data_IF_709088762210
#
_entry.id   IF_709088762210
#
_cell.length_a   1.000
_cell.length_b   1.000
_cell.length_c   1.000
_cell.angle_alpha   90.00
_cell.angle_beta   90.00
_cell.angle_gamma   90.00
#
_symmetry.space_group_name_H-M   'P 1'
#
loop_
_entity.id
_entity.type
_entity.pdbx_description
1 polymer ?
#
# COMPACT_ATOMS: atom_id res chain seq x y z
N UNK A 1 11.25 100.25 97.59
CA UNK A 1 11.46 98.80 97.23
C UNK A 1 9.90 98.33 96.25
N UNK A 2 10.19 97.04 95.67
CA UNK A 2 9.38 96.33 95.21
C UNK A 2 8.50 96.58 93.66
N UNK A 3 9.08 96.03 92.91
CA UNK A 3 8.78 95.17 91.54
C UNK A 3 7.45 95.03 91.33
N UNK A 4 6.50 95.39 90.40
CA UNK A 4 5.56 95.09 89.81
C UNK A 4 6.19 94.71 88.29
N UNK A 5 5.96 92.93 88.35
CA UNK A 5 6.29 92.36 86.49
C UNK A 5 4.87 93.10 85.54
N UNK A 6 5.50 93.42 84.08
CA UNK A 6 4.27 93.29 83.09
C UNK A 6 3.31 92.09 82.72
N UNK A 7 2.54 92.72 81.71
CA UNK A 7 1.72 91.40 81.55
C UNK A 7 2.33 91.02 80.40
N UNK A 8 2.04 89.82 80.87
CA UNK A 8 2.03 88.55 79.30
C UNK A 8 1.24 88.39 77.88
N UNK A 9 2.22 89.05 77.02
CA UNK A 9 1.56 88.62 76.05
C UNK A 9 1.31 87.45 75.30
N UNK A 10 0.76 86.58 75.65
CA UNK A 10 0.76 85.30 75.17
C UNK A 10 -0.67 84.73 74.71
N UNK A 11 -1.63 85.80 74.88
CA UNK A 11 -3.15 85.65 74.51
C UNK A 11 -3.38 85.77 72.81
N UNK A 12 -2.73 86.51 72.26
CA UNK A 12 -3.21 86.90 70.91
C UNK A 12 -2.64 85.56 69.83
N UNK A 13 -1.51 84.95 70.11
CA UNK A 13 -0.93 84.28 68.96
C UNK A 13 -1.50 83.03 69.40
N UNK A 14 -1.89 82.35 70.23
CA UNK A 14 -2.99 81.42 70.53
C UNK A 14 -4.67 81.58 69.56
N UNK A 15 -5.06 82.70 69.49
CA UNK A 15 -6.54 83.06 68.76
C UNK A 15 -6.13 82.96 67.30
N UNK A 16 -4.95 83.38 66.97
CA UNK A 16 -4.66 83.26 65.26
C UNK A 16 -4.19 81.69 65.25
N UNK A 17 -3.46 81.46 65.78
CA UNK A 17 -3.13 79.75 65.58
C UNK A 17 -4.81 78.82 65.65
N UNK A 18 -5.76 79.19 66.25
CA UNK A 18 -6.79 77.79 66.08
C UNK A 18 -7.50 78.90 65.17
N UNK A 19 -7.84 79.79 64.55
CA UNK A 19 -8.41 80.20 63.40
C UNK A 19 -7.93 80.06 62.36
N UNK A 20 -6.42 79.91 62.34
CA UNK A 20 -5.78 78.84 61.34
C UNK A 20 -5.61 77.45 61.04
N UNK A 21 -6.04 76.78 62.14
CA UNK A 21 -6.26 74.92 62.33
C UNK A 21 -7.76 74.65 61.76
N UNK A 22 -8.34 76.04 62.22
CA UNK A 22 -9.59 75.51 61.68
C UNK A 22 -10.42 76.04 60.44
N UNK A 23 -9.29 77.15 59.87
CA UNK A 23 -9.59 76.77 58.34
C UNK A 23 -8.68 75.84 57.58
N UNK A 24 -7.65 75.26 57.79
CA UNK A 24 -7.08 74.20 57.51
C UNK A 24 -8.07 73.02 57.60
N UNK A 25 -8.46 72.80 58.79
CA UNK A 25 -9.48 71.56 59.11
C UNK A 25 -10.88 71.59 58.10
N UNK A 26 -11.28 73.05 58.01
CA UNK A 26 -12.40 72.86 57.13
C UNK A 26 -12.33 72.90 55.58
N UNK A 27 -10.69 73.53 54.86
CA UNK A 27 -9.69 72.66 53.94
C UNK A 27 -9.89 71.37 53.81
N UNK A 28 -9.36 70.96 54.50
CA UNK A 28 -8.99 68.86 54.55
C UNK A 28 -10.43 68.46 54.59
N UNK A 29 -11.57 68.84 55.36
CA UNK A 29 -12.81 67.93 55.21
C UNK A 29 -13.37 68.26 53.79
N UNK A 30 -13.20 69.56 53.08
CA UNK A 30 -13.79 69.79 51.71
C UNK A 30 -13.26 68.86 51.27
N UNK A 31 -11.39 68.43 50.57
CA UNK A 31 -10.82 68.07 49.98
C UNK A 31 -11.20 66.03 50.64
N UNK A 32 -11.25 66.27 51.68
CA UNK A 32 -11.39 64.38 51.59
C UNK A 32 -12.76 64.06 50.88
N UNK A 33 -14.08 65.34 51.52
CA UNK A 33 -15.91 65.16 50.60
C UNK A 33 -15.34 64.91 48.99
N UNK A 34 -14.39 65.85 48.41
CA UNK A 34 -14.60 65.50 47.44
C UNK A 34 -13.49 64.30 46.60
N UNK A 35 -12.54 63.58 47.29
CA UNK A 35 -11.51 62.55 46.91
C UNK A 35 -13.06 61.65 47.04
N UNK A 36 -13.75 61.37 47.95
CA UNK A 36 -14.58 60.35 48.37
C UNK A 36 -16.01 60.01 47.37
N UNK A 37 -16.43 61.27 46.37
CA UNK A 37 -17.24 61.91 45.82
C UNK A 37 -16.27 61.10 44.42
N UNK A 38 -15.09 61.55 43.98
CA UNK A 38 -14.18 60.92 42.71
C UNK A 38 -14.24 59.40 43.08
N UNK A 39 -13.86 58.68 44.24
CA UNK A 39 -13.95 57.08 44.61
C UNK A 39 -15.20 56.81 44.26
N UNK A 40 -16.64 57.08 44.93
CA UNK A 40 -17.53 56.72 44.35
C UNK A 40 -17.81 56.20 42.88
N UNK A 41 -17.49 57.42 42.01
CA UNK A 41 -18.08 57.98 40.76
C UNK A 41 -16.73 56.42 39.97
N UNK A 42 -15.77 56.70 40.24
CA UNK A 42 -14.78 55.65 39.68
C UNK A 42 -15.11 54.49 40.05
N UNK A 43 -15.60 53.91 41.28
CA UNK A 43 -16.26 52.59 41.57
C UNK A 43 -17.50 51.86 40.77
N UNK A 44 -18.41 53.03 40.64
CA UNK A 44 -19.80 52.89 39.75
C UNK A 44 -19.47 52.84 38.36
N UNK A 45 -18.32 53.43 37.79
CA UNK A 45 -17.47 53.04 36.57
C UNK A 45 -16.86 52.30 36.09
N UNK A 46 -16.02 51.81 37.07
CA UNK A 46 -15.86 49.95 36.97
C UNK A 46 -16.71 48.91 36.83
N UNK A 47 -18.14 49.14 37.80
CA UNK A 47 -18.68 48.22 38.13
C UNK A 47 -19.34 48.27 36.58
N UNK A 48 -20.30 49.46 36.29
CA UNK A 48 -20.90 49.12 34.95
C UNK A 48 -19.92 48.76 33.78
N UNK A 49 -18.40 49.06 33.36
CA UNK A 49 -17.83 48.51 32.27
C UNK A 49 -17.13 47.02 32.36
N UNK A 50 -17.69 46.74 33.98
CA UNK A 50 -17.06 44.70 34.14
C UNK A 50 -18.59 44.18 33.70
N UNK A 51 -19.97 44.79 33.72
CA UNK A 51 -21.25 44.85 33.46
C UNK A 51 -21.31 44.79 31.63
N UNK A 52 -20.75 45.78 31.22
CA UNK A 52 -20.81 45.55 29.62
C UNK A 52 -19.83 44.62 29.17
N UNK A 53 -18.71 44.45 29.42
CA UNK A 53 -17.73 43.22 29.00
C UNK A 53 -18.25 42.04 29.15
N UNK A 54 -19.11 41.61 30.22
CA UNK A 54 -19.78 40.07 30.60
C UNK A 54 -20.69 39.97 29.47
N UNK A 55 -21.71 41.06 28.97
CA UNK A 55 -22.70 41.19 28.33
C UNK A 55 -21.95 40.77 26.58
N UNK A 56 -20.88 41.12 26.08
CA UNK A 56 -20.36 41.61 25.21
C UNK A 56 -20.08 40.08 24.57
N UNK A 57 -19.14 39.50 25.74
CA UNK A 57 -18.68 38.12 25.52
C UNK A 57 -19.52 36.80 25.67
N UNK A 58 -20.89 36.90 26.11
CA UNK A 58 -21.91 36.00 26.10
C UNK A 58 -22.46 35.95 24.64
N UNK A 59 -22.66 37.15 24.21
CA UNK A 59 -23.05 37.09 22.74
C UNK A 59 -22.46 36.72 21.68
N UNK A 60 -21.16 36.84 21.48
CA UNK A 60 -20.07 36.44 20.58
C UNK A 60 -19.60 35.09 20.58
N UNK A 61 -19.73 34.22 21.35
CA UNK A 61 -19.87 32.41 21.50
C UNK A 61 -21.29 31.74 21.26
N UNK A 62 -21.99 32.72 20.63
CA UNK A 62 -23.20 31.97 20.22
C UNK A 62 -23.41 31.36 18.92
N UNK A 63 -24.02 30.21 18.92
CA UNK A 63 -24.19 29.59 17.14
C UNK A 63 -22.56 29.34 16.00
N UNK A 64 -22.21 30.37 15.89
CA UNK A 64 -20.99 30.11 15.14
C UNK A 64 -19.78 29.30 16.16
N UNK A 65 -19.31 29.36 16.83
CA UNK A 65 -18.63 28.43 17.49
C UNK A 65 -18.94 27.17 17.96
N UNK A 66 -20.36 26.81 18.12
CA UNK A 66 -21.44 25.68 18.38
C UNK A 66 -21.01 24.79 16.93
N UNK A 67 -21.47 25.61 15.79
CA UNK A 67 -21.20 24.93 14.50
C UNK A 67 -19.92 24.79 14.03
N UNK A 68 -18.81 25.02 14.21
CA UNK A 68 -17.64 25.19 14.08
C UNK A 68 -17.21 23.96 15.54
N UNK A 69 -17.49 23.83 16.34
CA UNK A 69 -17.37 22.75 17.29
C UNK A 69 -17.24 21.38 16.82
N UNK A 70 -18.61 21.90 16.18
CA UNK A 70 -19.27 20.34 15.95
C UNK A 70 -18.92 19.56 14.65
N UNK A 71 -17.85 20.57 13.86
CA UNK A 71 -17.28 19.95 12.49
C UNK A 71 -16.34 19.53 12.85
N UNK A 72 -15.53 20.23 13.74
CA UNK A 72 -13.76 19.71 14.29
C UNK A 72 -13.98 18.57 15.27
N UNK A 73 -15.07 18.19 16.25
CA UNK A 73 -16.15 16.70 16.83
C UNK A 73 -15.66 16.01 15.29
N UNK A 74 -16.77 16.39 14.66
CA UNK A 74 -16.87 15.59 12.90
C UNK A 74 -15.40 14.84 12.54
N UNK A 75 -14.66 15.98 12.24
CA UNK A 75 -13.21 15.54 11.57
C UNK A 75 -12.49 15.16 12.72
N UNK A 76 -12.20 15.05 13.50
CA UNK A 76 -12.01 14.22 14.49
C UNK A 76 -11.67 13.00 14.81
N UNK A 77 -13.24 12.70 14.91
CA UNK A 77 -13.77 11.12 14.71
C UNK A 77 -13.87 10.45 13.45
N UNK A 78 -13.52 11.36 11.89
CA UNK A 78 -12.94 10.67 11.25
C UNK A 78 -11.79 10.22 10.45
N UNK A 79 -11.02 11.36 11.52
CA UNK A 79 -9.39 11.12 11.78
C UNK A 79 -8.81 10.01 12.65
N UNK A 80 -9.89 10.03 13.44
CA UNK A 80 -9.66 8.47 14.58
C UNK A 80 -9.93 7.55 13.71
N UNK A 81 -10.89 7.23 13.03
CA UNK A 81 -11.25 6.17 12.19
C UNK A 81 -10.31 5.71 11.01
N UNK A 82 -9.68 6.68 11.01
CA UNK A 82 -8.57 6.11 9.77
C UNK A 82 -7.38 6.24 10.41
N UNK A 83 -7.36 6.28 11.67
CA UNK A 83 -5.99 6.08 12.42
C UNK A 83 -6.25 4.48 13.04
N UNK A 84 -6.82 4.55 13.34
CA UNK A 84 -7.62 2.94 13.53
C UNK A 84 -7.37 1.83 12.57
N UNK A 85 -7.85 2.19 10.61
CA UNK A 85 -7.90 1.58 10.34
C UNK A 85 -6.21 1.77 9.71
N UNK A 86 -6.03 2.60 9.74
CA UNK A 86 -4.14 2.66 9.79
C UNK A 86 -3.52 1.59 10.88
N UNK A 87 -3.76 2.01 11.59
CA UNK A 87 -2.77 1.00 12.40
C UNK A 87 -3.39 -0.20 12.67
N UNK A 88 -4.56 -0.63 12.66
CA UNK A 88 -4.92 -2.47 11.92
C UNK A 88 -4.45 -2.46 10.46
N UNK A 89 -4.39 -2.18 9.95
CA UNK A 89 -3.25 -2.11 8.66
C UNK A 89 -1.98 -2.58 8.53
N UNK A 90 -1.36 -1.92 9.49
CA UNK A 90 -0.01 -1.88 9.78
C UNK A 90 0.07 -2.92 10.63
N UNK A 91 -0.52 -3.08 11.42
CA UNK A 91 -0.38 -4.79 12.39
C UNK A 91 -0.45 -5.74 11.20
N UNK A 92 -1.04 -5.82 10.42
CA UNK A 92 -2.07 -7.08 10.10
C UNK A 92 -0.57 -6.99 8.87
N UNK A 93 0.28 -5.89 7.98
CA UNK A 93 1.23 -5.63 7.28
C UNK A 93 2.64 -6.63 8.27
N UNK A 94 2.55 -5.64 9.61
CA UNK A 94 3.95 -5.96 10.56
C UNK A 94 3.59 -7.83 11.00
N UNK A 95 2.67 -8.51 11.04
CA UNK A 95 2.59 -9.56 11.23
C UNK A 95 2.79 -10.22 10.04
N UNK A 96 2.83 -10.26 9.01
CA UNK A 96 2.80 -10.84 7.82
C UNK A 96 4.54 -10.69 7.08
N UNK A 97 4.93 -8.93 8.15
CA UNK A 97 6.75 -9.18 7.47
C UNK A 97 7.13 -9.98 8.69
N UNK A 98 6.57 -10.20 10.04
CA UNK A 98 7.43 -10.89 10.74
C UNK A 98 7.16 -12.33 10.64
N UNK A 99 6.51 -12.99 10.06
CA UNK A 99 6.30 -14.26 9.43
C UNK A 99 7.35 -14.39 8.70
N UNK A 100 7.64 -13.66 7.22
CA UNK A 100 8.37 -13.65 6.68
C UNK A 100 9.93 -13.45 7.00
N UNK A 101 10.21 -13.03 8.04
CA UNK A 101 11.91 -12.60 9.03
C UNK A 101 12.14 -14.06 9.87
N UNK A 102 11.18 -14.46 10.40
CA UNK A 102 11.21 -15.57 11.47
C UNK A 102 12.15 -17.16 10.84
N UNK A 103 11.78 -16.94 9.25
CA UNK A 103 12.29 -18.24 8.94
C UNK A 103 14.22 -18.14 8.34
N UNK A 104 14.53 -17.56 9.15
CA UNK A 104 15.85 -17.10 8.59
C UNK A 104 16.97 -18.51 8.78
N UNK A 105 17.11 -19.08 7.87
CA UNK A 105 17.61 -20.03 7.34
C UNK A 105 17.22 -21.36 6.53
N UNK A 106 17.65 -21.50 5.03
CA UNK A 106 18.04 -20.81 3.72
C UNK A 106 17.15 -19.85 3.52
N UNK A 107 17.37 -18.72 2.64
CA UNK A 107 16.40 -17.57 2.18
C UNK A 107 15.16 -17.77 2.45
N UNK A 108 14.45 -17.82 2.70
CA UNK A 108 12.68 -17.93 2.75
C UNK A 108 12.44 -17.52 1.47
N UNK A 109 12.35 -18.70 1.17
CA UNK A 109 11.78 -18.86 -0.81
C UNK A 109 10.93 -17.86 -1.03
N UNK A 110 10.87 -16.73 -1.75
CA UNK A 110 9.71 -16.04 -1.58
C UNK A 110 8.17 -16.48 -2.38
N UNK A 111 8.31 -17.24 -1.74
CA UNK A 111 7.31 -18.51 -2.18
C UNK A 111 5.19 -18.07 -1.61
N UNK A 112 5.68 -16.98 -0.65
CA UNK A 112 4.19 -16.49 -0.42
C UNK A 112 3.25 -15.29 -0.89
N UNK A 113 2.91 -15.62 -1.70
CA UNK A 113 2.15 -14.68 -2.74
C UNK A 113 0.78 -14.91 -1.86
N UNK A 114 0.94 -14.38 -0.38
CA UNK A 114 -0.27 -14.51 0.47
C UNK A 114 -1.41 -13.46 0.22
N UNK A 115 -2.65 -13.50 -0.12
CA UNK A 115 -3.43 -12.70 0.02
C UNK A 115 -4.53 -13.05 1.07
N UNK A 116 -5.01 -11.70 2.02
CA UNK A 116 -5.51 -11.89 3.22
C UNK A 116 -7.07 -11.55 2.94
N UNK A 117 -8.11 -11.87 3.34
CA UNK A 117 -9.72 -11.60 3.33
C UNK A 117 -10.01 -10.36 3.64
N UNK A 118 -8.90 -9.50 4.53
CA UNK A 118 -9.56 -8.39 4.59
C UNK A 118 -9.65 -7.25 3.55
N UNK A 119 -10.15 -6.46 3.02
CA UNK A 119 -10.43 -5.88 2.02
C UNK A 119 -9.71 -4.81 2.17
N UNK A 120 -9.13 -3.61 2.85
CA UNK A 120 -8.55 -3.17 2.34
C UNK A 120 -6.90 -3.94 2.35
N UNK A 121 -6.24 -5.00 3.36
CA UNK A 121 -5.19 -5.39 3.47
C UNK A 121 -5.00 -6.09 2.20
N UNK A 122 -5.75 -6.79 1.38
CA UNK A 122 -5.90 -7.47 0.06
C UNK A 122 -6.04 -6.54 -0.99
N UNK A 123 -6.44 -5.22 -0.93
CA UNK A 123 -6.05 -3.71 -2.22
C UNK A 123 -4.70 -4.20 -1.75
N UNK A 124 -3.94 -3.53 -0.60
CA UNK A 124 -2.27 -3.01 -0.68
C UNK A 124 -2.05 -4.70 -0.82
N UNK A 125 -2.14 -5.77 -0.50
CA UNK A 125 -1.21 -6.91 -1.04
C UNK A 125 -1.47 -7.21 -2.38
N UNK A 126 -2.52 -7.09 -3.26
CA UNK A 126 -2.08 -6.64 -4.79
C UNK A 126 -1.14 -6.24 -5.43
N UNK A 127 -1.61 -4.78 -4.64
CA UNK A 127 -0.95 -3.75 -5.26
C UNK A 127 1.21 -3.88 -5.37
N UNK A 128 0.95 -4.33 -3.86
CA UNK A 128 2.24 -5.18 -3.75
C UNK A 128 2.95 -5.67 -4.08
N UNK A 129 2.33 -6.70 -4.13
CA UNK A 129 2.86 -8.23 -5.02
C UNK A 129 2.94 -8.13 -6.66
N UNK A 130 2.22 -6.46 -7.25
CA UNK A 130 2.38 -6.24 -9.01
C UNK A 130 3.51 -5.57 -8.95
N UNK A 131 3.90 -4.52 -7.99
CA UNK A 131 5.17 -3.65 -7.85
C UNK A 131 6.47 -3.97 -7.63
N UNK A 132 6.43 -5.36 -6.68
CA UNK A 132 7.49 -6.32 -6.34
C UNK A 132 7.95 -6.81 -7.73
N UNK A 133 7.06 -7.40 -8.15
CA UNK A 133 7.39 -8.48 -9.98
C UNK A 133 7.77 -7.41 -10.71
N UNK A 134 7.23 -6.11 -10.93
CA UNK A 134 7.74 -4.89 -11.27
C UNK A 134 8.91 -4.32 -11.66
N UNK A 135 9.74 -4.06 -10.46
CA UNK A 135 11.03 -3.98 -9.69
C UNK A 135 12.16 -4.70 -9.78
N UNK A 136 11.12 -6.35 -9.85
CA UNK A 136 11.88 -7.41 -10.41
C UNK A 136 12.29 -7.54 -11.98
N UNK A 137 11.48 -7.50 -12.79
CA UNK A 137 11.21 -7.34 -14.13
C UNK A 137 12.63 -5.95 -14.56
N UNK A 138 12.36 -4.94 -13.99
CA UNK A 138 13.38 -3.64 -14.36
C UNK A 138 14.55 -3.96 -13.61
N UNK A 139 14.83 -4.59 -12.47
CA UNK A 139 16.05 -5.09 -12.13
C UNK A 139 17.02 -6.38 -13.03
N UNK A 140 15.92 -7.35 -13.69
CA UNK A 140 16.98 -8.22 -14.76
C UNK A 140 17.17 -7.70 -15.93
N UNK A 141 16.28 -6.57 -16.22
CA UNK A 141 16.94 -5.96 -17.50
C UNK A 141 17.39 -4.81 -17.19
N UNK A 142 18.58 -4.86 -17.45
CA UNK A 142 19.21 -5.47 -19.03
C UNK A 142 20.36 -6.80 -18.73
N UNK A 143 20.87 -7.54 -17.10
CA UNK A 143 21.38 -7.65 -17.07
C UNK A 143 21.62 -9.42 -17.67
N UNK A 144 20.48 -10.21 -18.04
CA UNK A 144 20.26 -11.70 -17.93
C UNK A 144 20.16 -11.71 -19.73
N UNK A 145 19.50 -10.91 -20.53
CA UNK A 145 19.29 -10.83 -21.83
C UNK A 145 20.32 -10.33 -22.33
N UNK A 146 20.78 -11.57 -23.28
CA UNK A 146 21.98 -10.99 -24.46
C UNK A 146 21.48 -9.97 -25.26
N UNK A 147 22.38 -8.86 -25.66
CA UNK A 147 22.43 -7.71 -25.94
C UNK A 147 21.77 -8.18 -27.27
N UNK A 148 22.14 -9.47 -28.04
CA UNK A 148 21.30 -9.68 -29.24
C UNK A 148 19.78 -9.71 -29.40
N UNK A 149 19.70 -9.09 -30.89
CA UNK A 149 18.36 -9.43 -30.97
C UNK A 149 17.67 -10.81 -32.02
N UNK A 150 18.45 -11.84 -31.56
CA UNK A 150 18.38 -13.26 -31.85
C UNK A 150 16.91 -13.58 -31.35
N UNK A 151 15.63 -14.35 -32.21
CA UNK A 151 14.64 -15.23 -31.63
C UNK A 151 15.34 -16.11 -30.52
N UNK A 152 14.91 -16.49 -29.48
CA UNK A 152 15.25 -17.31 -28.42
C UNK A 152 14.01 -17.56 -27.45
N UNK A 153 14.12 -19.14 -26.96
CA UNK A 153 13.44 -20.01 -26.03
C UNK A 153 14.58 -20.65 -25.43
N UNK A 154 13.85 -20.67 -23.93
CA UNK A 154 14.84 -21.65 -22.87
C UNK A 154 13.23 -22.08 -22.09
N UNK A 155 13.54 -23.44 -21.89
CA UNK A 155 12.95 -23.89 -20.60
C UNK A 155 13.80 -23.94 -19.81
N UNK A 156 13.55 -24.20 -18.70
CA UNK A 156 14.79 -24.99 -17.31
C UNK A 156 13.91 -25.01 -15.90
N UNK A 157 13.89 -26.47 -16.07
CA UNK A 157 13.63 -26.92 -14.59
C UNK A 157 14.63 -27.53 -13.67
N UNK A 158 13.94 -26.67 -12.53
CA UNK A 158 15.07 -26.54 -11.28
C UNK A 158 14.82 -27.98 -10.35
N UNK A 159 15.88 -28.50 -10.08
CA UNK A 159 15.28 -29.44 -9.14
C UNK A 159 16.79 -29.50 -7.75
N UNK A 160 16.50 -29.96 -6.76
CA UNK A 160 17.10 -29.45 -5.87
C UNK A 160 17.70 -31.13 -5.20
N UNK A 161 17.59 -31.35 -3.71
CA UNK A 161 17.55 -32.21 -2.81
C UNK A 161 17.49 -32.41 -1.27
N UNK A 162 16.11 -32.65 -0.60
CA UNK A 162 15.33 -32.32 0.20
C UNK A 162 16.51 -32.88 1.46
N UNK A 163 16.07 -32.77 2.81
CA UNK A 163 17.01 -33.05 4.27
C UNK A 163 16.94 -34.40 3.70
N UNK A 164 16.47 -35.13 3.62
CA UNK A 164 16.31 -36.79 3.35
C UNK A 164 16.95 -37.41 2.02
N UNK A 165 17.80 -36.21 1.20
CA UNK A 165 18.46 -36.83 0.68
C UNK A 165 18.10 -36.82 -1.29
N UNK A 166 16.84 -36.82 -0.68
CA UNK A 166 15.77 -37.29 -2.20
C UNK A 166 15.60 -35.89 -3.24
N UNK A 167 15.73 -36.73 -4.33
CA UNK A 167 15.84 -34.98 -5.60
C UNK A 167 14.21 -34.72 -5.48
N UNK A 168 13.90 -33.36 -5.74
CA UNK A 168 12.89 -32.69 -5.45
C UNK A 168 12.87 -31.49 -6.63
N UNK A 169 11.62 -31.07 -7.14
CA UNK A 169 11.58 -29.97 -7.77
C UNK A 169 11.44 -28.70 -7.37
N UNK A 170 12.10 -27.93 -7.41
CA UNK A 170 12.28 -26.43 -7.07
C UNK A 170 11.83 -25.28 -7.79
N UNK A 171 11.57 -25.32 -9.08
CA UNK A 171 10.98 -24.81 -9.92
C UNK A 171 10.98 -25.10 -11.76
N UNK A 172 10.74 -24.05 -12.10
CA UNK A 172 10.66 -23.99 -13.61
C UNK A 172 10.83 -22.83 -13.75
N UNK A 173 11.63 -22.25 -14.95
CA UNK A 173 11.86 -21.19 -15.34
C UNK A 173 11.75 -20.84 -16.78
N UNK A 174 10.75 -19.87 -17.30
CA UNK A 174 11.00 -19.83 -19.10
C UNK A 174 11.28 -18.56 -19.30
N UNK A 175 11.79 -18.05 -20.66
CA UNK A 175 12.57 -16.98 -21.67
C UNK A 175 12.22 -17.14 -22.90
N UNK A 176 11.56 -16.25 -23.50
CA UNK A 176 11.60 -16.44 -24.40
C UNK A 176 11.88 -14.74 -24.91
N UNK A 177 12.50 -14.31 -26.12
CA UNK A 177 12.68 -13.24 -26.77
C UNK A 177 12.03 -13.44 -28.08
N UNK A 178 11.23 -12.35 -28.64
CA UNK A 178 10.80 -12.35 -30.37
C UNK A 178 10.86 -11.26 -30.74
N UNK A 179 11.00 -11.33 -32.20
CA UNK A 179 10.89 -9.37 -32.64
C UNK A 179 9.93 -9.57 -33.69
N UNK A 180 9.14 -8.43 -33.91
CA UNK A 180 7.88 -7.98 -33.69
C UNK A 180 7.94 -6.88 -35.30
N UNK A 181 7.18 -6.56 -36.33
CA UNK A 181 7.31 -6.03 -36.97
C UNK A 181 5.91 -4.59 -37.18
N UNK A 182 6.24 -4.31 -36.00
CA UNK A 182 4.74 -3.48 -35.46
C UNK A 182 5.22 -2.77 -34.47
N UNK A 183 4.35 -1.28 -33.91
CA UNK A 183 4.58 -0.73 -33.24
C UNK A 183 4.33 -1.42 -32.14
N UNK A 184 5.39 -0.66 -30.53
CA UNK A 184 5.20 -1.28 -29.80
C UNK A 184 4.04 -1.34 -28.78
N UNK A 185 3.14 -0.25 -28.77
CA UNK A 185 1.97 0.02 -28.49
C UNK A 185 0.89 -0.69 -28.67
N UNK A 186 0.90 -1.19 -30.49
CA UNK A 186 -0.75 -2.32 -31.03
C UNK A 186 0.06 -3.66 -30.11
N UNK A 187 1.50 -4.16 -30.55
CA UNK A 187 1.97 -5.23 -29.88
C UNK A 187 1.40 -5.50 -28.19
N UNK A 188 1.99 -4.24 -27.52
CA UNK A 188 1.25 -3.98 -25.97
C UNK A 188 -0.23 -4.84 -25.87
N UNK A 189 -1.07 -4.05 -26.75
CA UNK A 189 -2.35 -4.43 -26.81
C UNK A 189 -3.09 -5.55 -26.98
N UNK A 190 -2.17 -6.33 -28.18
CA UNK A 190 -2.83 -7.92 -28.54
C UNK A 190 -2.01 -8.40 -27.07
N UNK A 191 -0.79 -8.19 -26.55
CA UNK A 191 -0.29 -8.98 -25.54
C UNK A 191 -1.20 -9.18 -24.52
N UNK A 192 -1.97 -7.83 -23.84
CA UNK A 192 -2.37 -7.81 -23.07
C UNK A 192 -4.02 -8.21 -23.28
N UNK A 193 -4.80 -8.76 -24.16
CA UNK A 193 -5.71 -9.27 -24.33
C UNK A 193 -5.51 -10.36 -25.08
N UNK A 194 -4.34 -11.24 -25.66
CA UNK A 194 -3.96 -12.59 -25.71
C UNK A 194 -4.09 -13.15 -24.68
N UNK A 195 -4.09 -13.38 -23.42
CA UNK A 195 -4.38 -14.50 -22.38
C UNK A 195 -5.26 -13.95 -22.28
N UNK A 196 -6.42 -13.38 -22.56
CA UNK A 196 -8.05 -13.54 -22.11
C UNK A 196 -8.68 -13.78 -23.70
N UNK A 197 -8.06 -13.69 -24.99
CA UNK A 197 -8.96 -13.88 -25.84
C UNK A 197 -8.43 -14.69 -26.85
N UNK A 198 -7.47 -15.61 -26.89
CA UNK A 198 -6.74 -16.83 -27.91
C UNK A 198 -7.44 -17.98 -26.81
N UNK A 199 -8.02 -18.84 -27.25
CA UNK A 199 -8.62 -20.36 -26.98
C UNK A 199 -7.44 -20.96 -27.14
N UNK A 200 -7.50 -21.59 -26.21
CA UNK A 200 -6.05 -22.42 -25.68
C UNK A 200 -7.12 -23.86 -25.77
N UNK A 201 -6.63 -25.17 -25.95
CA UNK A 201 -7.06 -26.52 -25.41
C UNK A 201 -7.24 -26.72 -23.67
N UNK A 202 -6.45 -25.80 -23.66
CA UNK A 202 -5.68 -26.11 -22.01
C UNK A 202 -6.06 -24.79 -21.37
N UNK A 203 -6.98 -23.69 -22.03
CA UNK A 203 -7.24 -22.52 -21.63
C UNK A 203 -7.70 -22.40 -20.13
N UNK A 204 -7.51 -21.57 -19.34
CA UNK A 204 -7.72 -20.87 -17.98
C UNK A 204 -9.45 -21.15 -18.09
N UNK A 205 -10.49 -21.78 -17.68
CA UNK A 205 -11.52 -21.59 -17.22
C UNK A 205 -11.60 -20.64 -16.23
N UNK A 206 -11.52 -19.09 -16.37
CA UNK A 206 -11.72 -17.86 -15.36
C UNK A 206 -13.16 -18.44 -14.74
N UNK A 207 -13.31 -18.33 -13.35
CA UNK A 207 -14.73 -18.33 -12.90
C UNK A 207 -15.17 -16.74 -12.06
N UNK A 208 -14.47 -16.16 -11.78
CA UNK A 208 -14.28 -14.78 -11.71
C UNK A 208 -13.33 -14.07 -12.03
N UNK A 209 -13.72 -13.17 -12.93
CA UNK A 209 -12.86 -11.81 -12.98
C UNK A 209 -13.31 -10.82 -12.11
N UNK A 210 -12.17 -9.98 -11.08
CA UNK A 210 -12.36 -8.60 -10.33
C UNK A 210 -11.40 -7.86 -10.84
N UNK A 211 -12.08 -7.11 -12.06
CA UNK A 211 -11.46 -6.08 -12.58
C UNK A 211 -10.77 -4.74 -11.36
N UNK A 212 -9.97 -5.00 -11.34
CA UNK A 212 -9.59 -3.68 -10.35
C UNK A 212 -8.88 -2.44 -11.15
N UNK A 213 -9.99 -2.16 -12.17
CA UNK A 213 -9.05 -0.97 -12.77
C UNK A 213 -9.74 0.29 -12.32
N UNK A 214 -8.68 1.02 -11.46
CA UNK A 214 -8.83 2.30 -10.59
C UNK A 214 -8.14 3.32 -12.08
N UNK A 215 -9.49 3.47 -12.73
CA UNK A 215 -9.22 4.56 -14.10
C UNK A 215 -8.19 4.11 -14.91
N UNK A 216 -8.09 5.06 -15.60
CA UNK A 216 -7.86 5.16 -17.40
C UNK A 216 -5.96 4.40 -17.46
N UNK A 217 -5.39 4.66 -16.58
CA UNK A 217 -4.28 5.04 -16.30
C UNK A 217 -3.34 3.42 -15.29
N UNK A 218 -4.67 2.53 -14.75
CA UNK A 218 -4.79 1.67 -13.60
C UNK A 218 -5.34 0.09 -13.98
N UNK A 219 -4.48 -0.21 -14.78
CA UNK A 219 -4.71 -1.57 -15.62
C UNK A 219 -4.19 -2.74 -14.66
N UNK A 220 -5.11 -3.14 -13.94
CA UNK A 220 -4.85 -4.58 -13.53
C UNK A 220 -5.72 -5.25 -12.90
N UNK A 221 -6.16 -6.74 -13.44
CA UNK A 221 -6.85 -7.61 -13.42
C UNK A 221 -6.38 -8.44 -12.45
N UNK A 222 -7.20 -9.17 -11.39
CA UNK A 222 -7.26 -10.24 -10.77
C UNK A 222 -8.52 -10.86 -11.02
N UNK A 223 -7.70 -12.51 -11.46
CA UNK A 223 -8.61 -13.86 -11.78
C UNK A 223 -8.58 -14.73 -11.21
N UNK A 224 -9.15 -16.23 -10.96
CA UNK A 224 -9.25 -17.09 -10.49
C UNK A 224 -9.92 -17.68 -11.65
N UNK A 225 -9.20 -19.34 -12.07
CA UNK A 225 -9.69 -19.98 -12.37
C UNK A 225 -9.08 -21.33 -12.46
N UNK A 226 -9.20 -22.46 -13.53
CA UNK A 226 -8.64 -23.77 -13.66
C UNK A 226 -7.96 -24.11 -14.77
N UNK A 227 -6.32 -24.66 -14.97
CA UNK A 227 -5.42 -24.33 -15.59
C UNK A 227 -5.86 -25.94 -16.61
N UNK A 228 -5.75 -26.13 -17.66
CA UNK A 228 -6.15 -27.80 -18.17
C UNK A 228 -7.00 -28.78 -17.46
N UNK A 229 -6.45 -30.10 -17.01
CA UNK A 229 -7.52 -30.86 -16.71
C UNK A 229 -7.40 -30.82 -14.80
N UNK A 230 -7.25 -30.16 -14.44
CA UNK A 230 -7.12 -29.49 -12.93
C UNK A 230 -7.21 -29.05 -11.54
N UNK A 231 -5.85 -28.32 -12.56
CA UNK A 231 -5.42 -27.05 -11.48
C UNK A 231 -5.71 -25.69 -10.86
N UNK A 232 -5.55 -25.38 -10.26
CA UNK A 232 -6.52 -24.04 -9.88
C UNK A 232 -5.23 -23.18 -10.01
N UNK A 233 -5.48 -21.81 -10.32
CA UNK A 233 -4.76 -20.66 -11.04
C UNK A 233 -5.26 -19.65 -10.67
N UNK A 234 -4.64 -18.51 -10.14
CA UNK A 234 -4.94 -17.35 -9.24
C UNK A 234 -4.04 -16.52 -10.32
N UNK A 235 -4.67 -15.76 -10.78
CA UNK A 235 -3.48 -14.77 -11.34
C UNK A 235 -3.70 -13.07 -11.25
N UNK A 236 -2.28 -12.16 -10.98
CA UNK A 236 -2.57 -10.72 -10.40
C UNK A 236 -2.08 -10.39 -12.36
N UNK A 237 -2.40 -9.66 -13.32
CA UNK A 237 -2.14 -8.95 -13.92
C UNK A 237 -1.98 -7.77 -13.70
N UNK A 238 -0.86 -6.88 -14.02
CA UNK A 238 -0.75 -5.18 -14.64
C UNK A 238 -0.15 -4.73 -15.20
N UNK A 239 -0.31 -3.78 -16.03
CA UNK A 239 0.51 -3.05 -17.00
C UNK A 239 0.83 -1.91 -16.65
N UNK A 240 2.42 -2.21 -16.95
CA UNK A 240 2.81 -0.57 -16.84
C UNK A 240 3.25 0.06 -18.34
N UNK A 241 2.67 1.12 -18.51
CA UNK A 241 2.97 1.88 -19.49
C UNK A 241 4.48 3.24 -19.56
N UNK A 242 5.04 3.21 -20.14
CA UNK A 242 5.97 4.15 -20.64
C UNK A 242 6.42 4.32 -21.51
N UNK A 243 7.05 5.62 -22.08
CA UNK A 243 7.45 6.05 -23.66
C UNK A 243 7.77 5.41 -24.39
N UNK A 244 9.44 4.15 -24.16
CA UNK A 244 9.33 3.74 -25.05
C UNK A 244 9.41 1.79 -24.93
N UNK A 245 8.34 1.82 -23.76
CA UNK A 245 8.47 0.38 -23.21
C UNK A 245 7.08 0.15 -22.39
N UNK A 246 6.50 -1.28 -22.51
CA UNK A 246 5.57 -1.37 -21.77
C UNK A 246 6.07 -2.76 -21.02
N UNK A 247 5.62 -2.95 -19.82
CA UNK A 247 6.08 -3.91 -19.20
C UNK A 247 4.56 -4.29 -18.73
N UNK A 248 4.13 -5.64 -18.74
CA UNK A 248 3.06 -5.89 -18.22
C UNK A 248 3.70 -7.64 -17.05
N UNK A 249 3.52 -7.16 -15.93
CA UNK A 249 3.33 -8.17 -14.60
C UNK A 249 2.65 -9.40 -14.88
N UNK A 250 3.29 -10.64 -14.16
CA UNK A 250 2.09 -11.51 -14.12
C UNK A 250 2.30 -12.09 -12.80
N UNK A 251 1.31 -12.29 -11.75
CA UNK A 251 1.64 -12.58 -10.05
C UNK A 251 0.92 -14.54 -10.23
N UNK A 252 1.33 -15.39 -9.68
CA UNK A 252 0.51 -15.99 -9.72
C UNK A 252 0.07 -16.30 -8.10
N UNK A 253 -0.82 -16.36 -7.75
CA UNK A 253 -1.00 -16.11 -6.11
C UNK A 253 -1.09 -17.59 -5.47
N UNK A 254 -0.24 -17.78 -4.23
CA UNK A 254 -0.29 -18.61 -3.68
C UNK A 254 -1.24 -19.22 -2.74
N UNK A 255 -1.74 -18.14 -2.20
CA UNK A 255 -2.64 -18.45 -1.47
C UNK A 255 -3.61 -17.20 -1.22
N UNK A 256 -4.92 -17.65 -1.39
CA UNK A 256 -5.87 -16.43 -0.97
C UNK A 256 -7.09 -16.83 -0.05
N UNK A 257 -7.26 -16.08 1.13
CA UNK A 257 -8.01 -16.21 2.13
C UNK A 257 -9.79 -16.24 2.15
N UNK A 258 -10.05 -15.45 0.48
CA UNK A 258 -11.15 -15.26 -0.41
C UNK A 258 -10.87 -16.50 -1.03
N UNK A 259 -10.37 -17.17 -1.63
CA UNK A 259 -10.87 -18.31 -2.65
C UNK A 259 -9.34 -19.20 -2.08
N UNK A 260 -10.22 -20.07 -0.84
CA UNK A 260 -9.14 -21.22 -0.26
C UNK A 260 -8.52 -22.68 -1.19
N UNK A 261 -7.35 -22.62 -1.26
CA UNK A 261 -7.39 -23.97 -2.04
C UNK A 261 -8.09 -25.38 -1.85
N UNK A 262 -8.52 -26.15 -3.06
CA UNK A 262 -9.42 -27.25 -2.69
C UNK A 262 -8.73 -28.29 -2.81
N UNK A 263 -9.11 -29.36 -1.67
CA UNK A 263 -8.72 -30.78 -1.89
C UNK A 263 -8.71 -31.32 -3.41
N UNK A 264 -7.31 -31.75 -3.07
CA UNK A 264 -7.40 -32.57 -4.52
C UNK A 264 -6.87 -31.64 -5.70
N UNK A 265 -6.72 -30.60 -5.23
CA UNK A 265 -6.33 -29.25 -6.63
C UNK A 265 -4.94 -29.10 -6.25
N UNK A 266 -4.21 -28.90 -7.60
CA UNK A 266 -2.44 -28.40 -7.53
C UNK A 266 -2.93 -26.83 -7.36
N UNK A 267 -2.46 -25.60 -6.66
CA UNK A 267 -2.63 -24.58 -7.03
C UNK A 267 -1.05 -24.00 -7.56
N UNK A 268 -0.83 -23.07 -9.02
CA UNK A 268 0.11 -23.06 -9.50
C UNK A 268 0.49 -21.82 -8.70
N UNK A 269 2.07 -21.50 -8.59
CA UNK A 269 2.45 -20.16 -7.73
C UNK A 269 3.74 -19.83 -8.59
N UNK A 270 4.43 -18.48 -8.49
CA UNK A 270 5.37 -17.91 -9.12
C UNK A 270 4.43 -16.66 -9.54
N UNK A 271 5.75 -15.60 -10.45
CA UNK A 271 5.84 -14.64 -11.11
C UNK A 271 6.76 -14.74 -12.70
N UNK A 272 5.43 -14.02 -13.20
CA UNK A 272 6.62 -13.52 -14.82
C UNK A 272 6.22 -11.86 -14.88
N UNK A 273 7.24 -11.77 -16.06
CA UNK A 273 6.81 -10.11 -17.06
C UNK A 273 7.07 -10.47 -18.23
N UNK A 274 6.44 -9.53 -19.13
CA UNK A 274 6.98 -9.37 -20.31
C UNK A 274 7.57 -7.67 -20.97
N UNK A 275 8.03 -7.88 -21.23
CA UNK A 275 8.61 -6.55 -21.46
C UNK A 275 8.75 -6.22 -23.21
N UNK A 276 7.82 -4.84 -23.32
CA UNK A 276 7.71 -4.85 -24.99
C UNK A 276 8.30 -3.38 -25.56
N UNK A 277 9.50 -3.67 -25.93
CA UNK A 277 10.69 -2.17 -25.91
C UNK A 277 10.31 -1.62 -27.36
N UNK A 278 10.36 -0.76 -28.03
CA UNK A 278 10.07 0.31 -28.71
C UNK A 278 11.50 -0.01 -29.74
N UNK A 279 12.38 -0.38 -30.21
CA UNK A 279 13.18 -0.71 -30.96
C UNK A 279 13.29 0.32 -32.39
N UNK A 280 12.09 0.71 -32.93
CA UNK A 280 12.38 1.74 -33.93
C UNK A 280 10.48 1.97 -34.05
N UNK A 281 10.26 2.50 -34.51
CA UNK A 281 8.83 2.76 -34.53
C UNK A 281 7.49 1.64 -35.65
N UNK A 282 8.32 1.09 -36.10
CA UNK A 282 7.61 -0.24 -36.86
C UNK A 282 8.11 -1.75 -36.41
N UNK A 283 9.41 -1.35 -35.37
CA UNK A 283 10.20 -2.63 -34.75
C UNK A 283 9.73 -2.80 -33.34
N UNK A 284 9.36 -4.20 -32.62
CA UNK A 284 9.00 -4.13 -31.49
C UNK A 284 9.94 -5.46 -31.37
N UNK A 285 10.58 -5.25 -30.14
CA UNK A 285 11.28 -6.68 -29.15
C UNK A 285 10.29 -6.91 -27.72
N UNK A 286 9.81 -8.03 -27.68
CA UNK A 286 8.84 -8.91 -27.00
C UNK A 286 9.77 -9.60 -25.95
N UNK A 287 10.42 -9.26 -24.82
CA UNK A 287 11.18 -10.28 -23.74
C UNK A 287 10.09 -11.01 -22.53
N UNK A 288 10.01 -12.56 -22.50
CA UNK A 288 8.97 -13.08 -21.83
C UNK A 288 9.83 -13.46 -20.74
N UNK A 289 9.53 -13.22 -19.62
CA UNK A 289 10.36 -14.05 -18.41
C UNK A 289 8.88 -14.92 -17.64
N UNK A 290 9.03 -16.04 -17.16
CA UNK A 290 7.92 -16.80 -15.77
C UNK A 290 8.78 -17.58 -15.52
N UNK A 291 8.44 -17.34 -13.78
CA UNK A 291 9.36 -18.40 -12.28
C UNK A 291 7.97 -19.23 -12.13
N UNK A 292 7.60 -20.77 -12.32
CA UNK A 292 6.89 -21.25 -11.72
C UNK A 292 7.58 -21.80 -10.28
N UNK A 293 7.20 -21.43 -9.06
CA UNK A 293 7.65 -22.60 -8.55
C UNK A 293 6.79 -23.79 -8.27
N UNK A 294 7.56 -24.62 -6.94
CA UNK A 294 6.43 -25.94 -7.06
C UNK A 294 5.07 -25.68 -6.73
N UNK A 295 4.30 -26.42 -7.26
CA UNK A 295 2.70 -26.21 -7.23
C UNK A 295 2.48 -26.54 -5.49
N UNK A 296 1.46 -26.11 -4.59
CA UNK A 296 0.50 -26.14 -3.43
C UNK A 296 -0.52 -26.93 -3.35
N UNK A 297 -0.17 -27.95 -2.70
CA UNK A 297 -2.04 -28.57 -1.88
C UNK A 297 -2.40 -27.88 -1.02
N UNK A 298 -3.26 -28.33 -0.62
CA UNK A 298 -3.91 -28.29 1.44
C UNK A 298 -3.16 -29.02 1.74
N UNK A 299 -2.09 -29.90 1.51
CA UNK A 299 -1.27 -30.37 2.15
C UNK A 299 0.64 -30.35 2.19
N UNK A 300 0.59 -29.31 1.82
CA UNK A 300 2.16 -27.89 1.48
C UNK A 300 2.12 -28.18 -0.08
N UNK A 301 3.43 -28.61 -0.27
CA UNK A 301 4.17 -28.62 -1.33
C UNK A 301 4.12 -29.78 -2.25
N UNK A 302 3.69 -30.37 -3.20
CA UNK A 302 2.89 -31.39 -3.88
C UNK A 302 4.17 -32.07 -4.64
N UNK A 303 4.25 -33.13 -3.83
CA UNK A 303 5.25 -34.20 -4.60
C UNK A 303 5.73 -34.53 -6.00
N UNK A 304 6.93 -35.32 -6.06
CA UNK A 304 7.04 -35.18 -7.60
C UNK A 304 6.16 -36.04 -8.27
N UNK A 305 6.09 -37.62 -7.90
CA UNK A 305 4.56 -37.45 -8.45
C UNK A 305 3.39 -36.69 -9.15
N UNK A 306 2.81 -36.18 -7.93
CA UNK A 306 1.94 -35.25 -8.75
C UNK A 306 2.17 -33.65 -9.50
N UNK A 307 3.54 -33.44 -9.58
CA UNK A 307 3.90 -32.82 -10.74
C UNK A 307 4.08 -33.35 -12.20
N UNK A 308 4.58 -34.54 -11.22
CA UNK A 308 4.42 -35.77 -13.35
C UNK A 308 2.86 -35.50 -13.80
N UNK A 309 2.12 -35.63 -13.04
CA UNK A 309 0.75 -35.91 -13.79
C UNK A 309 0.51 -34.17 -14.07
N UNK A 310 0.91 -32.96 -14.23
CA UNK A 310 0.37 -32.06 -15.02
C UNK A 310 1.03 -31.60 -16.38
N UNK A 311 2.53 -32.98 -16.35
CA UNK A 311 2.60 -33.04 -17.83
C UNK A 311 2.39 -34.67 -18.43
N UNK A 312 1.86 -34.67 -17.77
CA UNK A 312 0.66 -35.95 -18.26
C UNK A 312 1.79 -37.27 -18.42
N UNK A 313 2.83 -37.47 -17.19
CA UNK A 313 3.66 -38.68 -16.89
C UNK A 313 3.30 -39.62 -15.69
N UNK A 314 3.01 -40.75 -16.03
CA UNK A 314 2.61 -41.18 -14.96
C UNK A 314 3.55 -41.74 -14.24
N UNK A 315 3.29 -42.15 -12.66
CA UNK A 315 3.58 -42.48 -11.52
C UNK A 315 4.46 -44.03 -11.82
N UNK A 316 3.85 -44.83 -12.83
CA UNK A 316 4.60 -45.64 -13.13
C UNK A 316 6.28 -46.34 -13.31
N UNK A 317 6.91 -46.77 -12.84
CA UNK A 317 7.92 -46.65 -12.73
C UNK A 317 9.03 -46.15 -11.91
N UNK A 318 8.37 -45.56 -10.71
CA UNK A 318 8.89 -44.84 -9.78
C UNK A 318 9.88 -45.61 -9.06
N UNK A 319 10.84 -46.67 -9.48
CA UNK A 319 11.55 -47.28 -8.60
C UNK A 319 13.02 -46.43 -9.04
N UNK A 320 13.05 -46.07 -10.05
CA UNK A 320 14.20 -45.11 -9.92
C UNK A 320 13.97 -43.16 -10.63
N UNK A 321 13.76 -42.52 -9.41
CA UNK A 321 13.60 -41.30 -9.40
C UNK A 321 13.87 -40.21 -10.12
N UNK A 322 15.31 -40.34 -10.26
CA UNK A 322 16.34 -39.64 -11.14
C UNK A 322 15.34 -39.96 -12.75
N UNK A 323 15.46 -41.31 -12.95
CA UNK A 323 14.92 -41.18 -14.60
C UNK A 323 13.53 -41.06 -14.25
N UNK A 324 12.59 -40.81 -13.83
CA UNK A 324 11.46 -40.24 -13.10
C UNK A 324 11.42 -38.70 -13.49
N UNK A 325 11.95 -37.88 -12.70
CA UNK A 325 12.71 -36.43 -12.58
C UNK A 325 13.13 -36.03 -14.21
N UNK A 326 13.79 -37.27 -14.81
CA UNK A 326 14.07 -36.62 -16.19
C UNK A 326 12.95 -36.85 -17.64
N UNK A 327 12.02 -37.93 -16.97
CA UNK A 327 10.80 -37.76 -18.11
C UNK A 327 10.21 -36.68 -17.62
N UNK A 328 9.95 -36.23 -16.80
CA UNK A 328 9.22 -34.65 -16.00
C UNK A 328 9.15 -33.93 -16.90
N UNK A 329 10.76 -33.28 -16.91
CA UNK A 329 11.63 -32.88 -17.45
C UNK A 329 11.87 -32.35 -19.09
N UNK A 330 11.48 -33.76 -19.88
CA UNK A 330 11.46 -33.82 -20.96
C UNK A 330 10.39 -33.70 -21.66
N UNK A 331 9.06 -33.91 -20.78
CA UNK A 331 7.83 -33.97 -21.09
C UNK A 331 7.19 -32.25 -20.77
N UNK A 332 7.81 -31.69 -19.51
CA UNK A 332 7.32 -30.48 -19.46
C UNK A 332 8.54 -29.52 -20.64
N UNK A 333 9.55 -29.60 -21.18
CA UNK A 333 10.07 -28.61 -22.03
C UNK A 333 9.62 -28.95 -23.19
N UNK A 334 8.96 -29.92 -24.17
CA UNK A 334 8.36 -30.19 -25.15
C UNK A 334 7.49 -29.75 -25.09
N UNK A 335 6.35 -29.65 -23.97
CA UNK A 335 5.13 -29.02 -23.65
C UNK A 335 4.76 -27.58 -23.91
N UNK A 336 5.89 -26.31 -23.10
CA UNK A 336 6.08 -25.51 -23.15
C UNK A 336 6.90 -24.84 -24.32
N UNK A 337 7.79 -25.52 -24.91
CA UNK A 337 8.27 -25.01 -26.80
C UNK A 337 7.30 -24.84 -27.52
N UNK A 338 5.98 -25.97 -27.54
CA UNK A 338 4.93 -26.07 -28.19
C UNK A 338 3.93 -24.88 -28.11
N UNK A 339 3.53 -24.82 -26.75
CA UNK A 339 2.93 -23.76 -26.20
C UNK A 339 3.45 -22.12 -26.96
N UNK A 340 4.43 -21.99 -26.78
CA UNK A 340 5.74 -21.11 -26.87
C UNK A 340 5.47 -20.84 -28.46
N UNK A 341 5.87 -21.60 -28.88
CA UNK A 341 5.49 -21.88 -30.70
C UNK A 341 4.26 -21.33 -31.09
N UNK A 342 2.91 -21.98 -30.88
CA UNK A 342 2.01 -21.37 -30.44
C UNK A 342 1.67 -20.00 -30.42
N UNK A 343 2.04 -19.58 -29.05
CA UNK A 343 1.84 -18.05 -28.97
C UNK A 343 2.47 -17.05 -29.82
N UNK A 344 3.64 -17.33 -30.16
CA UNK A 344 4.52 -16.61 -31.40
C UNK A 344 3.49 -16.29 -32.19
N UNK A 345 2.93 -17.65 -33.55
CA UNK A 345 2.67 -18.02 -34.10
C UNK A 345 1.09 -16.81 -34.19
N UNK A 346 0.32 -17.25 -33.27
CA UNK A 346 -0.53 -16.06 -32.51
C UNK A 346 -0.78 -14.79 -32.61
N UNK A 347 0.46 -14.62 -31.66
CA UNK A 347 0.84 -12.97 -32.11
C UNK A 347 1.26 -12.13 -33.20
N UNK A 348 2.09 -13.15 -34.07
CA UNK A 348 2.66 -12.75 -35.59
C UNK A 348 1.46 -12.00 -36.43
N UNK A 349 -0.21 -13.30 -35.84
CA UNK A 349 -0.96 -13.17 -37.33
C UNK A 349 -1.70 -11.73 -36.50
N UNK A 350 -1.97 -11.59 -35.71
CA UNK A 350 -2.51 -10.39 -34.85
C UNK A 350 -2.15 -9.23 -34.85
N UNK A 351 -0.52 -8.94 -35.73
CA UNK A 351 0.01 -7.47 -35.79
C UNK A 351 -0.21 -7.40 -37.03
N UNK A 352 0.01 -8.39 -38.18
CA UNK A 352 -1.06 -8.20 -39.50
C UNK A 352 -1.86 -7.79 -39.55
#
# INVERSE_FOLDING_TARGET
MSSLPPPVATGYKVVIELARLRKYRAFKKAELKQLRAEASALVHRMTWLRADRRQRNVDAISLADHEALAQLLSENKTLRGQIERQSMLLRLLWAQAQWHMHEMLPPPTLSGSILVAHPEARRQGLAWLSERVYHTAMGFCPREFDPSMEDRYTFQMHTGVDEVGQLIFTGTEIHGQHTYFCHFKAMADVVWNAEKSIPRPDAPTFTSLEEWTHGPDNMMDYYHGSYGTGDDVRILERRYNHSSRVVITYTFVATDECFPNMEGRLQINGYGWTIIDCITDSITRVRHSTMHFPPITTHGVATVSEMGLTYGVTPEGNAYREAHVERIRSAADAINDDAYRGIVQALTIATE
#
